data_IF_746304099025
#
_entry.id   IF_746304099025
#
_cell.length_a   1.000
_cell.length_b   1.000
_cell.length_c   1.000
_cell.angle_alpha   90.00
_cell.angle_beta   90.00
_cell.angle_gamma   90.00
#
_symmetry.space_group_name_H-M   'P 1'
#
loop_
_entity.id
_entity.type
_entity.pdbx_description
1 polymer ?
#
# COMPACT_ATOMS: atom_id res chain seq x y z
N UNK A 1 35.49 -12.38 -25.98
CA UNK A 1 34.53 -11.31 -24.84
C UNK A 1 35.03 -11.03 -24.27
N UNK A 2 35.56 -9.89 -23.63
CA UNK A 2 36.32 -9.32 -22.47
C UNK A 2 35.05 -9.77 -21.23
N UNK A 3 35.63 -9.93 -20.36
CA UNK A 3 34.11 -10.04 -19.20
C UNK A 3 34.81 -8.65 -18.33
N UNK A 4 33.77 -7.64 -18.29
CA UNK A 4 34.14 -6.66 -16.82
C UNK A 4 34.47 -7.25 -15.83
N UNK A 5 35.73 -6.94 -15.07
CA UNK A 5 36.14 -7.30 -13.39
C UNK A 5 35.14 -6.40 -13.09
N UNK A 6 34.44 -7.53 -11.73
CA UNK A 6 33.62 -7.00 -10.82
C UNK A 6 34.53 -5.53 -10.20
N UNK A 7 33.62 -4.86 -9.85
CA UNK A 7 34.06 -3.05 -9.53
C UNK A 7 33.41 -3.65 -8.06
N UNK A 8 34.54 -2.96 -7.09
CA UNK A 8 34.40 -2.81 -5.52
C UNK A 8 33.94 -4.22 -4.67
N UNK A 9 35.38 -4.92 -3.79
CA UNK A 9 34.89 -4.83 -2.75
C UNK A 9 33.99 -4.05 -1.87
N UNK A 10 33.18 -5.18 -1.25
CA UNK A 10 32.19 -4.13 -0.08
C UNK A 10 32.95 -4.26 1.29
N UNK A 11 33.25 -2.57 0.96
CA UNK A 11 34.19 -2.23 2.23
C UNK A 11 33.71 -2.70 3.60
N UNK A 12 34.76 -3.84 4.12
CA UNK A 12 34.65 -4.23 5.63
C UNK A 12 34.70 -3.50 6.54
N UNK A 13 33.49 -3.11 7.22
CA UNK A 13 33.57 -2.41 8.48
C UNK A 13 33.50 -3.67 9.96
N UNK A 14 34.48 -2.71 10.27
CA UNK A 14 34.81 -3.16 11.53
C UNK A 14 33.70 -3.79 12.40
N UNK A 15 33.58 -4.40 13.51
CA UNK A 15 32.75 -4.44 14.55
C UNK A 15 32.26 -3.12 15.72
N UNK A 16 33.18 -2.28 15.56
CA UNK A 16 33.45 -1.08 15.93
C UNK A 16 32.48 -0.40 15.21
N UNK A 17 32.20 -0.24 14.45
CA UNK A 17 31.81 0.74 13.35
C UNK A 17 30.82 0.38 13.21
N UNK A 18 29.85 -0.65 12.66
CA UNK A 18 28.61 -1.38 12.65
C UNK A 18 28.04 -1.14 14.38
N UNK A 19 28.73 -1.15 15.33
CA UNK A 19 27.71 -0.74 16.33
C UNK A 19 27.70 0.44 16.41
N UNK A 20 28.38 1.46 15.85
CA UNK A 20 28.42 3.17 16.04
C UNK A 20 27.30 3.73 14.92
N UNK A 21 26.76 2.98 13.85
CA UNK A 21 26.00 2.75 13.13
C UNK A 21 24.72 2.59 13.24
N UNK A 22 24.59 1.17 14.11
CA UNK A 22 23.06 1.43 14.55
C UNK A 22 23.04 1.60 15.69
N UNK A 23 23.85 2.12 16.19
CA UNK A 23 23.49 3.66 17.39
C UNK A 23 22.77 4.76 16.82
N UNK A 24 23.63 5.02 15.99
CA UNK A 24 23.45 6.65 15.15
C UNK A 24 21.90 5.95 13.98
N UNK A 25 21.83 5.04 13.28
CA UNK A 25 20.31 4.66 12.58
C UNK A 25 19.29 4.74 13.88
N UNK A 26 19.19 3.77 14.94
CA UNK A 26 18.23 4.05 16.16
C UNK A 26 17.83 5.20 16.68
N UNK A 27 19.12 6.23 16.70
CA UNK A 27 18.65 7.80 17.26
C UNK A 27 17.77 8.39 15.90
N UNK A 28 17.99 7.99 14.56
CA UNK A 28 17.29 8.60 13.67
C UNK A 28 15.90 8.12 13.16
N UNK A 29 16.07 6.62 13.70
CA UNK A 29 14.38 6.03 13.47
C UNK A 29 13.60 6.73 14.43
N UNK A 30 14.33 7.07 15.76
CA UNK A 30 13.51 7.25 17.11
C UNK A 30 12.90 8.65 16.73
N UNK A 31 13.77 9.79 16.16
CA UNK A 31 13.53 11.08 15.49
C UNK A 31 12.63 10.69 14.29
N UNK A 32 12.90 9.89 13.71
CA UNK A 32 11.78 9.81 12.51
C UNK A 32 10.28 9.28 12.88
N UNK A 33 10.26 7.84 13.85
CA UNK A 33 9.11 8.13 14.36
C UNK A 33 8.80 9.05 15.16
N UNK A 34 8.96 9.86 15.95
CA UNK A 34 8.67 10.65 16.78
C UNK A 34 8.17 11.42 16.00
N UNK A 35 8.51 11.99 15.12
CA UNK A 35 8.17 13.02 13.82
C UNK A 35 6.93 12.50 13.06
N UNK A 36 6.66 10.67 12.65
CA UNK A 36 5.65 10.51 12.17
C UNK A 36 4.46 10.23 12.99
N UNK A 37 4.83 10.43 14.15
CA UNK A 37 3.69 10.37 15.46
C UNK A 37 3.18 11.27 15.52
N UNK A 38 3.88 13.01 15.65
CA UNK A 38 3.59 14.18 15.78
C UNK A 38 2.46 14.53 14.28
N UNK A 39 2.91 14.21 12.92
CA UNK A 39 2.68 13.99 12.04
C UNK A 39 1.26 13.23 12.18
N UNK A 40 0.31 12.60 12.79
CA UNK A 40 -0.69 12.05 12.41
C UNK A 40 -2.00 13.42 12.17
N UNK A 41 -1.06 13.59 10.80
CA UNK A 41 -1.54 14.72 10.02
C UNK A 41 -3.07 13.70 9.75
N UNK A 42 -3.77 14.56 9.99
CA UNK A 42 -5.52 13.86 9.19
C UNK A 42 -5.43 13.74 7.91
N UNK A 43 -6.00 12.63 7.23
CA UNK A 43 -5.74 12.68 5.83
C UNK A 43 -6.34 13.75 5.18
N UNK A 44 -7.51 13.89 5.70
CA UNK A 44 -8.53 15.26 5.73
C UNK A 44 -7.70 16.54 5.69
N UNK A 45 -6.95 16.66 6.22
CA UNK A 45 -6.01 17.92 6.40
C UNK A 45 -4.81 17.86 5.45
N UNK A 46 -4.65 17.12 4.51
CA UNK A 46 -3.67 16.87 3.39
C UNK A 46 -4.70 18.15 2.35
N UNK A 47 -3.60 19.02 2.08
CA UNK A 47 -4.04 20.67 1.38
C UNK A 47 -5.01 19.26 -0.04
N UNK A 48 -4.33 18.02 -0.54
CA UNK A 48 -4.86 17.65 -2.18
C UNK A 48 -6.28 17.10 -1.48
N UNK A 49 -6.79 16.90 -0.16
CA UNK A 49 -7.55 15.49 -0.04
C UNK A 49 -8.68 16.69 0.45
N UNK A 50 -8.31 18.41 1.02
CA UNK A 50 -9.29 18.92 0.86
C UNK A 50 -9.79 19.78 -0.01
N UNK A 51 -9.23 19.76 -1.21
CA UNK A 51 -9.21 19.82 -2.73
C UNK A 51 -10.47 19.52 -3.72
N UNK A 52 -10.65 18.04 -2.72
CA UNK A 52 -10.87 16.56 -3.43
C UNK A 52 -12.24 16.33 -2.21
N UNK A 53 -12.98 16.57 -1.69
CA UNK A 53 -13.72 16.27 -0.59
C UNK A 53 -14.67 15.34 -0.84
N UNK A 54 -15.14 15.25 -2.27
CA UNK A 54 -16.35 14.75 -3.05
C UNK A 54 -15.50 13.61 -3.50
N UNK A 55 -14.22 12.98 -3.73
CA UNK A 55 -13.76 12.21 -4.00
C UNK A 55 -13.71 11.26 -3.19
N UNK A 56 -12.93 11.90 -1.88
CA UNK A 56 -12.57 10.81 -0.57
C UNK A 56 -13.37 11.26 0.25
N UNK A 57 -15.01 10.42 0.54
CA UNK A 57 -16.00 10.80 1.39
C UNK A 57 -15.33 10.16 2.32
N UNK A 58 -15.99 9.94 3.93
CA UNK A 58 -15.55 9.35 5.38
C UNK A 58 -16.42 7.77 4.77
N UNK A 59 -17.12 7.53 3.95
CA UNK A 59 -18.13 6.34 3.65
C UNK A 59 -17.77 6.39 2.02
N UNK A 60 -17.37 4.85 1.82
CA UNK A 60 -17.71 4.81 0.67
C UNK A 60 -19.29 4.61 -0.12
N UNK A 61 -19.89 4.89 -1.12
CA UNK A 61 -21.24 4.89 -1.81
C UNK A 61 -21.14 3.16 -2.57
N UNK A 62 -22.06 2.95 -1.82
CA UNK A 62 -22.28 1.00 -1.75
C UNK A 62 -22.65 0.71 -3.46
N UNK A 63 -22.65 2.10 -4.26
CA UNK A 63 -22.79 1.80 -5.52
C UNK A 63 -21.71 2.55 -6.15
N UNK A 64 -21.40 1.90 -7.60
CA UNK A 64 -20.11 2.68 -8.50
C UNK A 64 -21.03 4.04 -8.73
N UNK A 65 -19.88 4.83 -8.96
CA UNK A 65 -20.73 6.33 -9.91
C UNK A 65 -21.09 5.80 -10.66
N UNK A 66 -21.83 6.74 -11.35
CA UNK A 66 -22.71 6.81 -12.78
C UNK A 66 -21.38 6.71 -13.82
N UNK A 67 -20.96 6.07 -14.82
CA UNK A 67 -19.98 5.95 -15.50
C UNK A 67 -20.80 6.20 -17.29
N UNK A 68 -19.79 7.25 -18.01
CA UNK A 68 -20.44 7.79 -19.09
C UNK A 68 -20.14 6.28 -19.83
N UNK A 69 -19.11 6.09 -19.90
CA UNK A 69 -18.63 4.16 -20.91
C UNK A 69 -19.12 3.04 -20.07
N UNK A 70 -19.79 2.72 -20.75
CA UNK A 70 -20.70 1.03 -20.56
C UNK A 70 -19.27 -0.30 -20.66
N UNK A 71 -19.19 -0.73 -19.54
CA UNK A 71 -18.32 -1.77 -19.46
C UNK A 71 -18.62 -3.26 -19.56
N UNK A 72 -17.96 -3.95 -20.88
CA UNK A 72 -18.14 -5.03 -20.75
C UNK A 72 -16.99 -6.09 -20.12
N UNK A 73 -17.45 -7.26 -20.04
CA UNK A 73 -16.75 -8.30 -19.18
C UNK A 73 -16.07 -8.99 -21.00
N UNK A 74 -14.84 -9.34 -21.17
CA UNK A 74 -14.55 -10.47 -22.02
C UNK A 74 -14.08 -11.12 -21.79
N UNK A 75 -14.60 -12.25 -21.91
CA UNK A 75 -14.41 -13.76 -21.70
C UNK A 75 -13.37 -14.52 -22.74
N UNK A 76 -12.95 -15.60 -22.04
CA UNK A 76 -12.16 -16.40 -22.82
C UNK A 76 -12.57 -17.29 -23.92
N UNK A 77 -12.26 -17.33 -25.05
CA UNK A 77 -13.41 -18.71 -26.06
C UNK A 77 -13.43 -19.48 -25.43
N UNK A 78 -14.86 -20.15 -25.55
CA UNK A 78 -15.13 -21.35 -24.36
C UNK A 78 -15.23 -21.24 -22.81
N UNK A 79 -15.05 -20.12 -22.38
CA UNK A 79 -15.72 -20.44 -20.97
C UNK A 79 -17.58 -19.61 -20.95
N UNK A 80 -17.71 -20.88 -20.15
CA UNK A 80 -19.63 -21.01 -20.14
C UNK A 80 -19.76 -20.16 -18.68
N UNK A 81 -20.95 -19.95 -18.47
CA UNK A 81 -21.65 -19.55 -16.69
C UNK A 81 -21.05 -20.76 -15.85
N UNK A 82 -21.18 -19.89 -14.71
CA UNK A 82 -20.09 -20.82 -13.69
C UNK A 82 -21.65 -20.65 -12.42
N UNK A 83 -22.06 -21.88 -11.85
CA UNK A 83 -22.84 -21.88 -11.03
C UNK A 83 -22.68 -22.67 -9.76
N UNK A 84 -22.30 -22.05 -8.85
CA UNK A 84 -22.16 -22.69 -7.92
C UNK A 84 -23.08 -22.26 -6.58
N UNK A 85 -22.92 -23.08 -5.29
CA UNK A 85 -24.29 -23.07 -4.50
C UNK A 85 -23.14 -22.11 -3.46
N UNK A 86 -24.13 -21.19 -3.11
CA UNK A 86 -24.00 -20.25 -1.92
C UNK A 86 -22.97 -21.00 -0.50
N UNK A 87 -22.17 -20.25 0.34
CA UNK A 87 -21.56 -20.83 1.35
C UNK A 87 -22.66 -20.59 2.42
N UNK A 88 -22.42 -21.50 3.40
CA UNK A 88 -23.24 -21.93 4.62
C UNK A 88 -22.39 -20.75 5.74
N UNK A 89 -23.78 -19.49 5.84
CA UNK A 89 -23.87 -18.47 6.62
C UNK A 89 -24.52 -18.95 7.93
N UNK A 90 -24.00 -18.27 8.74
CA UNK A 90 -24.99 -18.10 10.21
C UNK A 90 -25.79 -17.24 10.18
N UNK A 91 -26.80 -17.38 11.44
CA UNK A 91 -27.84 -16.76 11.02
C UNK A 91 -27.46 -15.23 11.96
N UNK A 92 -26.15 -15.00 12.31
CA UNK A 92 -25.68 -13.69 12.14
C UNK A 92 -24.91 -12.95 11.45
N UNK A 93 -24.68 -13.71 10.43
CA UNK A 93 -24.18 -12.87 8.88
C UNK A 93 -25.25 -12.95 7.62
N UNK A 94 -26.50 -13.52 8.15
CA UNK A 94 -27.41 -12.93 7.56
C UNK A 94 -28.31 -11.50 7.75
N UNK A 95 -28.08 -11.47 8.62
CA UNK A 95 -28.37 -10.06 9.33
C UNK A 95 -28.53 -8.73 8.73
#
# INVERSE_FOLDING_TARGET
VVFPKPEEEPQLLSTKQVKELVKESAKLFAVFASLKLESKVKVEELPVVCEFLDVFPGDVSDMPPEREVEFTIDLAPGTGPISMAPYRMSASELK
#
